data_IF_340367376989
#
_entry.id   IF_340367376989
#
_cell.length_a   1.000
_cell.length_b   1.000
_cell.length_c   1.000
_cell.angle_alpha   90.00
_cell.angle_beta   90.00
_cell.angle_gamma   90.00
#
_symmetry.space_group_name_H-M   'P 1'
#
loop_
_entity.id
_entity.type
_entity.pdbx_description
1 polymer ?
#
# COMPACT_ATOMS: atom_id res chain seq x y z
N UNK A 1 -3.18 64.12 28.39
CA UNK A 1 -3.57 62.82 27.77
C UNK A 1 -3.61 62.45 26.46
N UNK A 2 -1.79 61.92 26.26
CA UNK A 2 -1.88 62.14 24.66
C UNK A 2 -2.53 60.41 24.59
N UNK A 3 -3.41 60.02 23.87
CA UNK A 3 -3.49 58.32 23.21
C UNK A 3 -2.67 58.13 21.62
N UNK A 4 -1.81 57.48 22.17
CA UNK A 4 -0.58 56.37 21.63
C UNK A 4 -1.32 55.42 20.54
N UNK A 5 -2.02 55.80 19.19
CA UNK A 5 -2.37 55.28 18.42
C UNK A 5 -1.25 53.98 17.59
N UNK A 6 -1.19 52.90 18.48
CA UNK A 6 -0.21 52.10 17.77
C UNK A 6 -0.42 51.49 16.45
N UNK A 7 -0.19 51.66 15.36
CA UNK A 7 -1.13 50.82 13.85
C UNK A 7 0.55 49.69 14.19
N UNK A 8 -0.86 48.80 14.37
CA UNK A 8 -0.09 47.57 14.18
C UNK A 8 -0.17 46.83 13.07
N UNK A 9 1.15 47.25 11.88
CA UNK A 9 0.87 46.72 10.55
C UNK A 9 0.61 45.17 10.19
N UNK A 10 -0.21 44.16 10.34
CA UNK A 10 -0.32 43.16 10.36
C UNK A 10 0.31 42.70 8.85
N UNK A 11 1.45 42.34 8.68
CA UNK A 11 1.78 41.73 7.80
C UNK A 11 1.16 40.22 7.44
N UNK A 12 -0.31 40.32 6.53
CA UNK A 12 -0.77 38.94 5.88
C UNK A 12 0.45 38.82 5.12
N UNK A 13 1.53 37.79 5.69
CA UNK A 13 1.80 36.92 4.62
C UNK A 13 0.99 36.10 4.28
N UNK A 14 0.36 36.11 2.88
CA UNK A 14 -0.53 35.36 1.90
C UNK A 14 0.74 34.66 1.83
N UNK A 15 0.73 33.39 2.60
CA UNK A 15 1.47 31.99 2.24
C UNK A 15 0.83 31.28 0.89
N UNK A 16 1.50 31.93 -0.10
CA UNK A 16 0.86 31.37 -1.40
C UNK A 16 1.05 29.75 -1.13
N UNK A 17 -0.62 28.85 -1.13
CA UNK A 17 0.06 27.68 -1.14
C UNK A 17 0.69 27.27 -2.10
N UNK A 18 1.89 27.15 -2.19
CA UNK A 18 2.08 26.12 -3.24
C UNK A 18 1.08 24.73 -3.01
N UNK A 19 0.31 24.68 -3.52
CA UNK A 19 -0.61 23.65 -4.03
C UNK A 19 0.28 22.14 -4.94
N UNK A 20 0.73 21.73 -3.85
CA UNK A 20 1.38 20.52 -4.22
C UNK A 20 0.76 19.96 -5.05
N UNK A 21 0.91 19.04 -6.21
CA UNK A 21 0.46 17.54 -6.02
C UNK A 21 -0.05 17.05 -5.66
N UNK A 22 -1.69 17.18 -5.39
CA UNK A 22 -2.72 16.62 -4.52
C UNK A 22 -2.24 14.86 -3.71
N UNK A 23 -2.18 15.26 -2.67
CA UNK A 23 -2.18 13.92 -1.72
C UNK A 23 -2.33 12.36 -2.53
N UNK A 24 -3.26 12.76 -3.64
CA UNK A 24 -3.61 11.00 -4.14
C UNK A 24 -2.35 11.11 -6.02
N UNK A 25 -1.62 12.13 -6.08
CA UNK A 25 -0.28 11.55 -7.24
C UNK A 25 0.73 10.78 -6.90
N UNK A 26 1.12 9.70 -7.58
CA UNK A 26 1.95 9.00 -6.81
C UNK A 26 3.14 8.61 -8.75
N UNK A 27 2.61 8.82 -10.11
CA UNK A 27 3.29 8.53 -10.62
C UNK A 27 4.01 9.46 -10.99
N UNK A 28 5.46 9.25 -11.57
CA UNK A 28 6.65 10.33 -11.79
C UNK A 28 7.37 9.79 -13.09
N UNK A 29 8.34 10.88 -13.94
CA UNK A 29 8.94 10.69 -14.87
C UNK A 29 7.89 11.05 -16.38
N UNK A 30 8.53 11.05 -17.40
CA UNK A 30 8.31 11.70 -18.87
C UNK A 30 7.81 10.03 -19.61
N UNK A 31 6.69 9.94 -20.49
CA UNK A 31 6.80 9.17 -21.50
C UNK A 31 6.41 9.60 -22.99
N UNK A 32 7.01 9.30 -24.17
CA UNK A 32 7.00 9.45 -25.47
C UNK A 32 5.98 9.50 -25.85
N UNK A 33 5.14 10.23 -27.12
CA UNK A 33 4.21 10.39 -27.92
C UNK A 33 4.72 10.39 -29.09
N UNK A 34 4.59 9.37 -30.32
CA UNK A 34 4.63 9.34 -31.49
C UNK A 34 5.76 8.84 -31.86
N UNK A 35 5.73 9.12 -33.52
CA UNK A 35 6.77 8.06 -34.74
C UNK A 35 7.46 8.74 -34.39
N UNK A 36 8.95 8.73 -35.00
CA UNK A 36 10.25 9.38 -35.59
C UNK A 36 9.95 8.57 -37.49
N UNK A 37 9.00 7.97 -37.25
CA UNK A 37 9.02 7.22 -38.70
C UNK A 37 7.61 6.91 -38.94
N UNK A 38 6.67 7.69 -40.35
CA UNK A 38 5.78 8.16 -40.51
C UNK A 38 5.08 8.83 -41.45
N UNK A 39 5.89 8.57 -42.72
CA UNK A 39 4.74 9.27 -44.07
C UNK A 39 3.66 9.11 -44.31
N UNK A 40 2.78 9.67 -44.12
CA UNK A 40 1.18 9.59 -44.11
C UNK A 40 1.20 10.10 -45.59
N UNK A 41 0.97 9.11 -46.19
CA UNK A 41 0.48 8.91 -47.84
C UNK A 41 0.28 10.53 -48.28
N UNK A 42 0.47 11.45 -49.01
CA UNK A 42 0.38 12.98 -49.19
C UNK A 42 0.42 13.92 -48.37
N UNK A 43 0.98 13.95 -47.20
CA UNK A 43 1.36 14.74 -45.61
C UNK A 43 2.99 14.75 -45.61
N UNK A 44 3.63 13.97 -46.02
CA UNK A 44 5.27 14.24 -45.90
C UNK A 44 5.42 13.58 -44.26
N UNK A 45 6.85 13.90 -44.01
CA UNK A 45 7.27 13.57 -42.83
C UNK A 45 6.38 13.82 -41.90
N UNK A 46 5.79 13.48 -41.50
CA UNK A 46 4.82 14.08 -39.46
C UNK A 46 5.54 13.26 -38.57
N UNK A 47 5.98 13.69 -37.85
CA UNK A 47 6.08 13.43 -36.32
C UNK A 47 4.39 13.91 -36.33
N UNK A 48 4.27 12.76 -35.46
CA UNK A 48 2.79 12.78 -35.21
C UNK A 48 2.41 13.49 -33.68
N UNK A 49 3.28 14.20 -33.51
CA UNK A 49 3.06 15.03 -32.84
C UNK A 49 2.87 15.56 -31.27
N UNK A 50 2.92 14.61 -30.86
CA UNK A 50 2.62 14.38 -29.42
C UNK A 50 3.64 14.70 -28.23
N UNK A 51 4.91 14.08 -28.21
CA UNK A 51 6.38 14.49 -27.83
C UNK A 51 6.18 14.03 -26.68
N UNK A 52 7.19 15.03 -25.84
CA UNK A 52 7.06 14.22 -24.31
C UNK A 52 5.88 14.84 -23.94
N UNK A 53 5.11 13.77 -23.02
CA UNK A 53 4.31 13.83 -21.86
C UNK A 53 5.18 13.82 -20.82
N UNK A 54 4.55 14.53 -19.55
CA UNK A 54 5.17 14.61 -18.24
C UNK A 54 3.93 13.75 -17.44
N UNK A 55 4.16 13.11 -16.38
CA UNK A 55 3.50 12.37 -15.81
C UNK A 55 2.81 13.33 -14.66
N UNK A 56 3.72 13.84 -14.14
CA UNK A 56 3.32 14.67 -13.19
C UNK A 56 3.99 16.68 -13.06
N UNK A 57 3.78 17.20 -12.08
CA UNK A 57 4.65 18.22 -12.37
C UNK A 57 5.28 18.33 -10.31
N UNK A 58 5.37 17.87 -9.85
CA UNK A 58 5.57 17.48 -8.49
C UNK A 58 6.80 18.65 -7.78
N UNK A 59 7.63 18.75 -8.97
CA UNK A 59 8.45 19.28 -8.72
C UNK A 59 9.12 20.93 -9.44
N UNK A 60 7.78 21.18 -9.86
CA UNK A 60 7.84 23.00 -10.45
C UNK A 60 6.73 23.49 -9.65
N UNK A 61 7.12 24.69 -8.86
CA UNK A 61 6.53 26.29 -7.97
C UNK A 61 5.25 26.43 -9.47
N UNK A 62 5.12 25.49 -10.41
CA UNK A 62 3.78 26.21 -10.99
C UNK A 62 2.47 26.42 -10.64
N UNK A 63 1.83 27.79 -11.14
CA UNK A 63 0.42 27.60 -10.66
C UNK A 63 -0.34 26.71 -10.87
N UNK A 64 -0.33 25.36 -12.07
CA UNK A 64 -1.42 24.58 -12.22
C UNK A 64 -0.45 23.26 -11.22
N UNK A 65 -1.48 22.65 -10.64
CA UNK A 65 -0.89 21.14 -9.99
C UNK A 65 -1.63 20.30 -11.06
N UNK A 66 -1.20 18.87 -11.55
CA UNK A 66 -1.24 18.20 -12.42
C UNK A 66 -0.21 16.66 -12.07
N UNK A 67 -0.96 15.66 -12.57
CA UNK A 67 -0.12 14.29 -12.07
C UNK A 67 -0.97 13.30 -12.36
N UNK A 68 -0.40 11.48 -12.44
CA UNK A 68 -1.41 10.61 -12.24
C UNK A 68 -1.57 9.69 -10.98
N UNK A 69 -2.30 9.13 -10.83
CA UNK A 69 -2.23 7.97 -9.96
C UNK A 69 -2.54 7.01 -10.36
N UNK A 70 -2.05 5.55 -9.75
CA UNK A 70 -2.06 4.48 -9.97
C UNK A 70 -2.11 3.50 -8.77
N UNK A 71 -3.42 3.10 -8.39
CA UNK A 71 -3.68 2.65 -6.74
C UNK A 71 -2.68 1.17 -6.84
N UNK A 72 -2.37 1.06 -5.98
CA UNK A 72 -1.47 -0.05 -5.18
C UNK A 72 -1.85 -1.03 -5.72
N UNK A 73 -3.16 -1.26 -5.39
CA UNK A 73 -4.31 -2.59 -5.63
C UNK A 73 -4.98 -2.36 -6.94
N UNK A 74 -5.83 -2.73 -7.22
CA UNK A 74 -6.73 -3.24 -8.94
C UNK A 74 -7.95 -1.76 -8.56
N UNK A 75 -7.96 -1.28 -9.21
CA UNK A 75 -8.97 0.00 -9.68
C UNK A 75 -8.89 1.16 -9.90
N UNK A 76 -9.63 2.06 -10.35
CA UNK A 76 -9.36 3.11 -11.20
C UNK A 76 -7.93 4.27 -11.34
N UNK A 77 -7.45 4.71 -12.44
CA UNK A 77 -6.35 5.60 -12.22
C UNK A 77 -7.51 6.60 -11.85
N UNK A 78 -6.51 7.69 -10.97
CA UNK A 78 -6.71 8.64 -11.24
C UNK A 78 -5.76 10.15 -11.44
N UNK A 79 -6.52 11.62 -12.13
CA UNK A 79 -6.02 12.37 -12.82
C UNK A 79 -5.46 12.90 -14.17
N UNK A 80 -4.29 13.39 -15.03
CA UNK A 80 -3.96 14.24 -15.45
C UNK A 80 -2.44 14.22 -16.33
N UNK A 81 -1.78 13.52 -17.09
CA UNK A 81 -0.80 13.86 -17.51
C UNK A 81 -0.50 15.12 -18.97
N UNK A 82 0.45 16.12 -18.71
CA UNK A 82 0.35 17.73 -19.91
C UNK A 82 1.39 17.23 -21.06
N UNK A 83 1.20 17.16 -21.81
CA UNK A 83 2.04 17.33 -22.98
C UNK A 83 1.98 18.59 -23.46
N UNK A 84 3.24 19.41 -23.53
CA UNK A 84 3.63 20.27 -24.34
C UNK A 84 3.04 21.00 -25.78
N UNK A 85 2.69 19.82 -26.57
CA UNK A 85 2.24 20.25 -27.23
C UNK A 85 1.35 20.19 -27.74
N UNK A 86 0.39 19.50 -27.32
CA UNK A 86 -1.35 18.69 -26.96
C UNK A 86 -1.84 19.14 -26.13
N UNK A 87 -1.36 19.22 -24.77
CA UNK A 87 -1.90 19.74 -23.76
C UNK A 87 -2.21 18.40 -22.77
N UNK A 88 -3.28 18.69 -21.98
CA UNK A 88 -3.98 17.24 -20.96
C UNK A 88 -4.15 16.15 -21.29
N UNK A 89 -3.97 15.11 -21.12
CA UNK A 89 -4.20 13.83 -20.93
C UNK A 89 -5.06 13.33 -19.80
N UNK A 90 -6.47 13.08 -20.08
CA UNK A 90 -7.39 12.70 -18.89
C UNK A 90 -6.67 11.11 -18.49
N UNK A 91 -7.19 10.67 -17.51
CA UNK A 91 -6.95 9.46 -17.14
C UNK A 91 -7.96 8.78 -16.67
N UNK A 92 -8.67 9.48 -15.99
CA UNK A 92 -10.00 9.37 -14.55
C UNK A 92 -11.21 10.10 -15.69
N UNK A 93 -12.52 9.98 -15.51
CA UNK A 93 -13.81 10.61 -15.78
C UNK A 93 -14.59 11.68 -14.95
N UNK A 94 -13.79 12.24 -14.28
CA UNK A 94 -13.87 12.92 -13.12
C UNK A 94 -14.88 14.27 -14.03
N UNK A 95 -14.01 14.70 -14.64
CA UNK A 95 -14.76 15.65 -15.81
C UNK A 95 -15.08 15.55 -16.71
N UNK A 96 -15.83 14.25 -17.16
CA UNK A 96 -16.32 13.38 -18.47
C UNK A 96 -15.87 13.46 -19.80
N UNK A 97 -14.61 13.52 -19.52
CA UNK A 97 -13.88 13.84 -21.11
C UNK A 97 -13.45 11.99 -21.40
N UNK A 98 -13.59 11.58 -20.79
CA UNK A 98 -13.80 9.52 -21.53
C UNK A 98 -14.89 9.65 -21.05
N UNK A 99 -15.69 10.31 -21.57
CA UNK A 99 -17.45 9.80 -21.76
C UNK A 99 -17.28 9.23 -23.09
N UNK A 100 -18.03 7.94 -23.81
CA UNK A 100 -18.20 7.87 -24.99
C UNK A 100 -16.71 7.31 -25.73
N UNK A 101 -16.32 6.38 -24.64
CA UNK A 101 -14.72 6.01 -25.39
C UNK A 101 -15.53 5.11 -26.40
N UNK A 102 -14.45 4.34 -27.06
CA UNK A 102 -14.58 3.37 -28.05
C UNK A 102 -15.06 2.04 -28.11
N UNK A 103 -14.28 1.67 -26.64
CA UNK A 103 -14.91 0.13 -26.07
C UNK A 103 -14.69 0.74 -24.87
N UNK A 104 -15.87 0.58 -23.98
CA UNK A 104 -16.23 0.47 -22.48
C UNK A 104 -15.91 -0.78 -21.83
N UNK A 105 -15.10 -0.82 -20.84
CA UNK A 105 -15.17 -1.72 -19.96
C UNK A 105 -16.16 -2.18 -18.68
N UNK A 106 -16.80 -3.25 -18.95
CA UNK A 106 -18.30 -3.64 -18.05
C UNK A 106 -17.89 -2.95 -16.22
N UNK A 107 -16.77 -2.86 -15.95
CA UNK A 107 -16.89 -2.78 -14.27
C UNK A 107 -16.01 -1.33 -14.68
N UNK A 108 -14.94 -1.03 -15.56
CA UNK A 108 -14.12 0.22 -15.13
C UNK A 108 -14.91 1.53 -16.01
N UNK A 109 -16.12 1.23 -17.28
CA UNK A 109 -16.78 1.70 -17.80
C UNK A 109 -15.59 2.76 -18.88
N UNK A 110 -15.02 3.64 -19.15
CA UNK A 110 -14.27 4.67 -19.91
C UNK A 110 -12.94 5.08 -19.07
N UNK A 111 -13.05 4.41 -17.62
CA UNK A 111 -11.65 5.11 -17.14
C UNK A 111 -10.58 4.39 -17.37
N UNK A 112 -9.27 4.60 -17.17
CA UNK A 112 -8.02 4.33 -16.98
C UNK A 112 -8.09 3.21 -16.14
N UNK A 113 -7.68 2.38 -15.81
CA UNK A 113 -7.97 1.41 -14.81
C UNK A 113 -6.49 0.63 -14.75
N UNK A 114 -5.87 0.05 -13.17
CA UNK A 114 -5.16 -0.75 -13.01
C UNK A 114 -5.91 -2.52 -12.52
N UNK A 115 -5.28 -3.60 -13.50
CA UNK A 115 -5.90 -4.86 -13.17
C UNK A 115 -4.82 -5.77 -12.75
N UNK A 116 -4.25 -6.42 -11.69
CA UNK A 116 -2.31 -6.85 -11.72
C UNK A 116 -1.69 -5.60 -11.82
N UNK A 117 -0.88 -5.89 -12.72
CA UNK A 117 0.21 -5.04 -13.17
C UNK A 117 0.18 -5.06 -14.16
N UNK A 118 -1.20 -4.82 -14.66
CA UNK A 118 -1.60 -4.40 -15.96
C UNK A 118 -2.37 -3.07 -16.10
N UNK A 119 -1.84 -1.91 -16.90
CA UNK A 119 -2.88 -0.92 -16.68
C UNK A 119 -3.81 -0.87 -17.98
N UNK A 120 -4.93 -0.40 -17.89
CA UNK A 120 -5.86 -1.09 -19.17
C UNK A 120 -7.57 0.25 -19.44
N UNK A 121 -7.87 0.20 -20.14
CA UNK A 121 -8.35 1.33 -20.55
C UNK A 121 -8.22 2.31 -21.21
N UNK A 122 -9.15 3.43 -21.50
CA UNK A 122 -8.58 4.34 -22.33
C UNK A 122 -7.79 5.56 -21.20
N UNK A 123 -7.40 6.43 -22.12
CA UNK A 123 -7.07 8.09 -21.74
C UNK A 123 -7.27 9.28 -22.68
N UNK A 124 -7.58 10.23 -22.54
CA UNK A 124 -7.64 11.03 -23.62
C UNK A 124 -6.78 12.66 -23.56
N UNK A 125 -6.65 13.19 -25.15
CA UNK A 125 -6.43 14.32 -25.05
C UNK A 125 -7.69 15.43 -25.05
N UNK A 126 -7.41 15.87 -24.05
CA UNK A 126 -8.62 16.57 -23.31
C UNK A 126 -8.09 17.94 -24.68
N UNK A 127 -7.48 18.76 -25.24
CA UNK A 127 -7.45 19.54 -26.01
C UNK A 127 -8.16 19.40 -27.49
N UNK A 128 -7.38 17.80 -27.66
CA UNK A 128 -8.48 17.44 -28.97
C UNK A 128 -9.85 17.14 -28.86
N UNK A 129 -10.03 16.45 -28.04
CA UNK A 129 -11.36 16.48 -27.11
C UNK A 129 -12.29 17.60 -27.34
N UNK A 130 -12.06 18.70 -26.97
CA UNK A 130 -12.94 19.97 -27.30
C UNK A 130 -12.67 20.52 -28.53
N UNK A 131 -11.22 20.54 -29.09
CA UNK A 131 -11.19 21.07 -30.63
C UNK A 131 -12.20 20.04 -31.53
N UNK A 132 -13.37 19.15 -31.19
CA UNK A 132 -14.37 19.14 -31.63
C UNK A 132 -15.16 19.91 -32.29
N UNK A 133 -15.28 21.07 -32.17
CA UNK A 133 -16.01 21.76 -32.64
C UNK A 133 -15.87 21.89 -34.37
N UNK A 134 -16.77 21.88 -35.20
CA UNK A 134 -16.93 22.16 -36.27
C UNK A 134 -15.83 22.99 -36.84
N UNK A 135 -14.51 22.25 -37.60
CA UNK A 135 -13.92 22.67 -38.12
C UNK A 135 -12.36 22.73 -37.70
N UNK A 136 -11.67 22.67 -36.29
CA UNK A 136 -10.80 22.91 -35.86
C UNK A 136 -9.68 21.72 -35.06
N UNK A 137 -10.05 20.34 -35.45
CA UNK A 137 -8.94 19.18 -35.49
C UNK A 137 -9.05 18.19 -36.31
N UNK A 138 -9.54 18.72 -38.09
CA UNK A 138 -9.59 16.98 -38.39
C UNK A 138 -10.55 16.34 -38.17
N UNK A 139 -11.38 16.05 -37.19
CA UNK A 139 -12.33 15.31 -36.59
C UNK A 139 -11.59 14.39 -36.05
N UNK A 140 -10.72 14.99 -35.64
CA UNK A 140 -9.96 13.86 -34.19
C UNK A 140 -10.96 13.97 -32.85
N UNK A 141 -10.50 12.58 -32.45
CA UNK A 141 -11.43 12.86 -30.62
C UNK A 141 -10.35 12.54 -29.75
N UNK A 142 -9.19 11.84 -30.01
CA UNK A 142 -8.46 12.00 -29.03
C UNK A 142 -7.99 11.08 -27.97
N UNK A 143 -8.10 10.21 -28.69
CA UNK A 143 -8.35 8.53 -27.73
C UNK A 143 -6.98 7.85 -27.49
N UNK A 144 -6.76 7.10 -26.75
CA UNK A 144 -5.50 6.52 -25.83
C UNK A 144 -5.74 5.51 -25.54
N UNK A 145 -5.83 4.26 -25.90
CA UNK A 145 -6.08 3.37 -25.85
C UNK A 145 -5.06 2.57 -24.95
N UNK A 146 -4.58 1.80 -23.61
CA UNK A 146 -3.86 1.58 -22.44
C UNK A 146 -3.38 0.20 -22.47
N UNK A 147 -4.40 -0.80 -23.55
CA UNK A 147 -4.24 -1.90 -24.07
C UNK A 147 -4.56 -2.94 -24.82
N UNK A 148 -4.00 -3.44 -25.54
CA UNK A 148 -4.58 -4.22 -26.82
C UNK A 148 -3.65 -5.48 -26.70
N UNK A 149 -4.66 -6.85 -27.91
CA UNK A 149 -4.11 -7.79 -28.12
C UNK A 149 -2.57 -7.82 -28.19
N UNK A 150 -2.09 -6.73 -28.89
CA UNK A 150 -0.43 -7.01 -29.00
C UNK A 150 0.08 -6.10 -28.37
N UNK A 151 -0.25 -5.02 -27.71
CA UNK A 151 0.41 -4.52 -26.95
C UNK A 151 -0.18 -3.96 -25.24
N UNK A 152 0.38 -3.31 -24.67
CA UNK A 152 0.09 -2.68 -23.29
C UNK A 152 1.04 -1.84 -22.41
N UNK A 153 0.35 -1.27 -21.27
CA UNK A 153 0.92 -0.49 -20.11
C UNK A 153 1.42 -1.80 -19.44
N UNK A 154 2.36 -1.94 -18.26
CA UNK A 154 2.84 -2.65 -17.89
C UNK A 154 3.58 -2.23 -16.04
N UNK A 155 3.43 -2.39 -15.07
CA UNK A 155 4.02 -2.33 -13.73
C UNK A 155 4.84 -3.18 -13.90
N UNK A 156 6.53 -3.19 -13.63
CA UNK A 156 7.71 -4.23 -13.28
C UNK A 156 7.56 -3.76 -11.73
N UNK A 157 8.39 -4.97 -11.21
CA UNK A 157 8.42 -5.05 -10.14
C UNK A 157 9.26 -4.06 -9.08
N UNK A 158 10.40 -3.17 -9.88
CA UNK A 158 10.59 -2.80 -9.67
C UNK A 158 9.50 -0.80 -9.41
N UNK A 159 8.40 -0.80 -10.08
CA UNK A 159 7.54 0.07 -10.05
C UNK A 159 7.81 1.02 -11.37
N UNK A 160 8.15 0.66 -12.26
CA UNK A 160 8.67 1.29 -14.06
C UNK A 160 7.53 0.82 -14.20
N UNK A 161 7.16 1.78 -15.26
CA UNK A 161 6.06 1.59 -16.57
C UNK A 161 7.05 0.95 -17.55
N UNK A 162 6.35 0.48 -18.49
CA UNK A 162 6.93 -0.20 -19.52
C UNK A 162 5.82 -0.64 -20.85
N UNK A 163 5.89 -0.78 -21.70
CA UNK A 163 4.92 -0.90 -22.76
C UNK A 163 4.52 0.19 -23.49
N UNK A 164 3.27 -0.03 -24.04
CA UNK A 164 3.08 0.83 -25.42
C UNK A 164 1.76 0.93 -25.07
N UNK A 165 1.02 1.97 -24.97
CA UNK A 165 -0.42 2.44 -25.63
C UNK A 165 -0.84 3.00 -26.80
N UNK A 166 -2.03 3.03 -27.79
CA UNK A 166 -1.90 3.61 -28.79
C UNK A 166 -3.29 4.35 -29.31
N UNK A 167 -3.16 4.92 -29.79
CA UNK A 167 -3.88 5.89 -30.64
C UNK A 167 -4.03 5.60 -32.11
N UNK A 168 -4.77 5.54 -32.75
CA UNK A 168 -5.67 5.58 -34.13
C UNK A 168 -4.82 7.18 -34.60
N UNK A 169 -5.18 7.79 -34.05
CA UNK A 169 -4.87 9.24 -34.47
C UNK A 169 -3.35 10.10 -34.41
N UNK A 170 -2.91 9.19 -33.26
CA UNK A 170 -1.61 10.13 -32.64
C UNK A 170 -0.35 8.59 -32.78
N UNK A 171 -0.69 7.39 -32.96
CA UNK A 171 -0.02 6.61 -32.79
C UNK A 171 0.49 6.09 -31.61
N UNK A 172 1.75 5.35 -31.79
CA UNK A 172 2.46 4.83 -30.45
C UNK A 172 2.40 5.68 -29.27
N UNK A 173 2.19 5.43 -27.70
CA UNK A 173 2.59 6.33 -26.81
C UNK A 173 3.34 5.38 -25.86
N UNK A 174 4.76 5.69 -26.18
CA UNK A 174 5.69 4.71 -25.20
C UNK A 174 5.84 4.98 -23.42
N UNK A 175 5.65 4.40 -23.02
CA UNK A 175 5.77 4.33 -21.16
C UNK A 175 7.20 4.50 -20.90
N UNK A 176 7.92 3.64 -21.46
CA UNK A 176 9.56 3.81 -21.25
C UNK A 176 10.40 3.77 -22.60
N UNK A 177 12.04 4.01 -22.39
CA UNK A 177 12.97 3.92 -23.63
C UNK A 177 13.65 4.31 -22.69
N UNK A 178 15.17 4.47 -23.71
CA UNK A 178 16.70 4.64 -23.27
C UNK A 178 16.63 6.00 -22.53
N UNK A 179 16.89 6.61 -21.46
CA UNK A 179 16.61 7.41 -21.14
C UNK A 179 15.67 8.27 -20.14
N UNK A 180 14.27 7.81 -20.48
CA UNK A 180 12.63 8.23 -20.21
C UNK A 180 12.31 7.12 -19.96
N UNK A 181 11.22 7.60 -19.01
CA UNK A 181 10.31 6.42 -18.59
C UNK A 181 9.59 7.01 -17.12
N UNK A 182 8.10 6.83 -17.24
CA UNK A 182 7.24 6.29 -16.32
C UNK A 182 7.56 5.49 -14.69
N UNK A 183 7.53 5.90 -13.86
CA UNK A 183 7.80 5.54 -12.59
C UNK A 183 6.63 5.46 -11.84
N UNK A 184 5.62 4.57 -11.04
CA UNK A 184 5.19 4.43 -9.74
C UNK A 184 6.23 4.21 -8.51
N UNK A 185 5.75 4.78 -7.30
CA UNK A 185 6.15 4.04 -6.00
C UNK A 185 5.73 2.93 -5.93
N UNK A 186 6.57 1.91 -5.33
CA UNK A 186 5.96 0.55 -4.78
C UNK A 186 5.06 0.44 -3.24
N UNK A 187 4.42 -0.20 -3.48
CA UNK A 187 3.43 -0.01 -2.49
C UNK A 187 4.11 -0.42 -0.87
N UNK A 188 4.01 0.08 0.07
CA UNK A 188 4.08 -0.06 1.29
C UNK A 188 4.13 -1.35 1.84
N UNK A 189 5.29 -1.97 2.79
CA UNK A 189 5.30 -3.26 3.31
C UNK A 189 5.68 -3.20 4.15
N UNK A 190 5.33 -4.15 5.41
CA UNK A 190 5.76 -3.99 6.86
C UNK A 190 5.53 -5.45 7.66
N UNK A 191 6.42 -5.71 8.47
CA UNK A 191 6.57 -6.92 9.03
C UNK A 191 6.84 -6.72 10.05
N UNK A 192 6.34 -7.72 10.85
CA UNK A 192 6.26 -7.69 13.03
C UNK A 192 6.92 -9.26 13.45
N UNK A 193 7.80 -9.12 14.17
CA UNK A 193 7.73 -10.77 14.74
C UNK A 193 8.03 -10.29 15.78
N UNK A 194 8.25 -11.18 16.53
CA UNK A 194 8.21 -11.18 18.52
C UNK A 194 8.90 -12.38 19.26
N UNK A 195 9.59 -12.01 19.91
CA UNK A 195 10.69 -13.48 20.69
C UNK A 195 10.53 -12.60 21.77
N UNK A 196 10.10 -13.91 22.75
CA UNK A 196 9.60 -15.30 22.72
C UNK A 196 8.43 -15.02 22.02
N UNK A 197 7.39 -15.72 21.18
CA UNK A 197 6.25 -16.32 21.12
C UNK A 197 5.42 -16.57 22.44
N UNK A 198 6.03 -17.25 23.30
CA UNK A 198 5.35 -17.92 24.30
C UNK A 198 6.10 -17.52 25.19
N UNK A 199 5.57 -17.29 26.21
CA UNK A 199 6.11 -16.98 27.60
C UNK A 199 6.27 -18.18 28.37
N UNK A 200 6.78 -18.59 29.29
CA UNK A 200 6.85 -19.81 29.87
C UNK A 200 6.92 -19.44 31.03
N UNK A 201 5.90 -19.51 32.24
CA UNK A 201 5.60 -19.34 33.56
C UNK A 201 6.35 -20.44 34.42
N UNK A 202 6.93 -21.49 34.08
CA UNK A 202 8.01 -22.29 34.85
C UNK A 202 9.09 -21.65 35.81
N UNK A 203 9.41 -20.65 34.73
CA UNK A 203 10.42 -19.85 34.73
C UNK A 203 10.42 -18.57 35.97
N UNK A 204 9.19 -18.10 35.93
CA UNK A 204 8.79 -16.78 36.53
C UNK A 204 7.63 -16.36 36.10
N UNK A 205 6.74 -15.70 37.30
CA UNK A 205 5.23 -14.47 36.88
C UNK A 205 5.82 -13.71 35.75
N UNK A 206 4.48 -13.03 35.58
CA UNK A 206 4.54 -11.80 34.44
C UNK A 206 4.72 -10.74 35.89
N UNK A 207 5.32 -9.59 35.36
CA UNK A 207 5.94 -9.30 34.05
C UNK A 207 6.73 -9.89 33.34
N UNK A 208 7.20 -10.93 32.08
CA UNK A 208 8.37 -10.57 31.28
C UNK A 208 8.59 -10.05 30.01
N UNK A 209 10.08 -9.96 29.54
CA UNK A 209 9.81 -9.11 28.64
C UNK A 209 9.94 -10.19 27.58
N UNK A 210 9.44 -9.03 26.40
CA UNK A 210 9.48 -9.80 24.63
C UNK A 210 10.34 -8.84 23.81
N UNK A 211 10.93 -8.83 22.76
CA UNK A 211 11.61 -7.83 21.89
C UNK A 211 10.63 -8.04 20.82
N UNK A 212 9.90 -7.15 19.87
CA UNK A 212 9.33 -7.08 19.12
C UNK A 212 10.13 -6.45 17.75
N UNK A 213 10.46 -6.64 16.91
CA UNK A 213 11.14 -6.30 15.87
C UNK A 213 10.12 -5.76 14.54
N UNK A 214 10.22 -5.14 14.01
CA UNK A 214 9.60 -4.70 12.70
C UNK A 214 10.39 -3.88 11.67
N UNK A 215 9.97 -4.39 10.48
CA UNK A 215 10.44 -3.73 9.12
C UNK A 215 9.18 -2.87 8.73
N UNK A 216 9.89 -1.63 7.94
CA UNK A 216 8.71 -0.53 7.32
C UNK A 216 9.84 -0.42 6.13
N UNK A 217 9.22 -0.76 4.83
CA UNK A 217 9.35 -0.35 3.74
C UNK A 217 8.36 1.03 2.96
N UNK A 218 8.25 1.97 2.55
CA UNK A 218 7.90 2.76 1.73
C UNK A 218 6.20 3.68 2.51
N UNK A 219 6.29 3.39 4.26
CA UNK A 219 5.58 3.76 4.47
C UNK A 219 6.04 5.27 5.50
N UNK A 220 5.17 6.23 5.10
CA UNK A 220 5.69 7.22 5.77
C UNK A 220 5.49 8.01 7.44
N UNK A 221 4.50 7.59 8.04
CA UNK A 221 4.20 6.69 10.09
C UNK A 221 3.01 5.70 9.91
N UNK A 222 3.44 4.97 10.94
CA UNK A 222 2.58 3.79 12.06
C UNK A 222 2.67 3.73 12.98
N UNK A 223 1.46 3.49 13.55
CA UNK A 223 1.26 3.33 14.56
C UNK A 223 1.00 2.09 15.81
N UNK A 224 1.57 1.72 16.79
CA UNK A 224 1.97 0.86 17.34
C UNK A 224 0.97 0.79 18.18
N UNK A 225 0.54 -0.23 18.50
CA UNK A 225 -0.82 -0.75 19.77
C UNK A 225 -0.81 -2.05 20.21
N UNK A 226 -1.13 -2.10 21.42
CA UNK A 226 -1.58 -3.59 22.32
C UNK A 226 -2.24 -3.80 23.40
N UNK A 227 -3.33 -4.71 23.19
CA UNK A 227 -4.36 -4.72 23.73
C UNK A 227 -4.13 -4.68 25.40
N UNK A 228 -2.72 -4.99 25.74
CA UNK A 228 -2.01 -4.68 27.02
C UNK A 228 -1.87 -3.00 27.62
N UNK A 229 -1.64 -2.12 26.37
CA UNK A 229 -1.45 -1.03 26.39
C UNK A 229 0.05 -0.67 26.97
N UNK A 230 1.10 -1.63 26.88
CA UNK A 230 2.62 -1.77 27.03
C UNK A 230 3.10 -1.35 25.81
N UNK A 231 2.57 -1.04 24.82
CA UNK A 231 3.22 -0.91 23.24
C UNK A 231 1.91 -0.05 22.72
N UNK A 232 2.79 1.54 22.25
CA UNK A 232 1.18 2.44 22.52
C UNK A 232 2.20 3.43 21.39
N UNK A 233 2.32 4.21 20.08
CA UNK A 233 2.55 5.76 19.92
C UNK A 233 2.70 5.32 18.14
N UNK A 234 3.25 6.08 17.94
CA UNK A 234 3.98 6.30 16.16
C UNK A 234 5.29 6.01 16.16
N UNK A 235 5.60 5.05 14.95
CA UNK A 235 7.25 4.74 14.50
C UNK A 235 7.18 5.48 13.53
N UNK A 236 8.24 6.26 12.90
CA UNK A 236 8.71 6.66 11.66
C UNK A 236 9.46 5.86 10.93
N UNK A 237 10.01 4.22 11.36
CA UNK A 237 11.07 3.89 10.80
C UNK A 237 10.83 2.55 11.34
N UNK A 238 11.53 1.20 10.51
CA UNK A 238 11.93 0.33 11.20
C UNK A 238 13.01 0.25 12.36
N UNK A 239 12.55 -0.79 13.63
CA UNK A 239 13.42 -0.97 14.43
C UNK A 239 12.99 -2.15 15.23
N UNK A 240 13.40 -1.91 16.89
CA UNK A 240 13.30 -2.82 17.78
C UNK A 240 13.07 -2.46 19.32
N UNK A 241 11.81 -2.95 19.43
CA UNK A 241 11.69 -2.82 21.08
C UNK A 241 11.26 -4.05 22.33
N UNK A 242 12.12 -3.71 22.98
CA UNK A 242 11.63 -4.99 24.40
C UNK A 242 10.61 -4.12 25.38
N UNK A 243 9.63 -4.60 25.65
CA UNK A 243 8.49 -4.26 26.23
C UNK A 243 8.10 -5.25 27.42
N UNK A 244 7.72 -4.99 28.30
CA UNK A 244 7.62 -5.76 29.62
C UNK A 244 5.91 -6.15 29.50
N UNK A 245 5.45 -7.67 29.09
CA UNK A 245 4.55 -8.31 28.95
C UNK A 245 3.89 -8.62 30.38
N UNK A 246 2.36 -7.83 30.78
CA UNK A 246 2.10 -8.25 32.07
C UNK A 246 0.44 -9.20 32.28
N UNK A 247 0.07 -9.39 31.02
CA UNK A 247 -0.99 -10.02 30.94
C UNK A 247 -0.62 -11.43 29.77
N UNK A 248 -1.74 -12.55 30.23
CA UNK A 248 -1.07 -13.62 29.66
C UNK A 248 -1.27 -13.90 28.05
N UNK A 249 -2.19 -12.75 27.51
CA UNK A 249 -2.39 -12.75 26.37
C UNK A 249 -2.37 -11.61 25.71
N UNK A 250 -1.34 -11.42 25.07
CA UNK A 250 -1.32 -9.51 24.48
C UNK A 250 -0.86 -9.88 22.71
N UNK A 251 -2.08 -9.04 22.32
CA UNK A 251 -1.98 -8.59 20.80
C UNK A 251 -1.53 -7.60 20.52
N UNK A 252 -0.37 -7.62 20.03
CA UNK A 252 0.79 -6.72 19.24
C UNK A 252 0.06 -6.02 17.85
N UNK A 253 -0.36 -4.97 17.18
CA UNK A 253 -0.92 -4.11 16.11
C UNK A 253 0.07 -3.32 15.46
N UNK A 254 0.42 -3.40 14.64
CA UNK A 254 0.82 -2.31 13.71
C UNK A 254 0.21 -2.15 12.61
N UNK A 255 0.05 -0.57 12.50
CA UNK A 255 -0.96 0.06 11.25
C UNK A 255 0.00 1.19 10.73
N UNK A 256 0.03 0.85 9.49
CA UNK A 256 0.77 2.02 8.92
C UNK A 256 0.00 2.70 7.65
N UNK A 257 0.30 3.48 7.16
CA UNK A 257 -0.16 4.31 6.08
C UNK A 257 0.00 3.99 4.96
N UNK A 258 -0.92 3.79 3.96
CA UNK A 258 -1.09 2.81 2.87
C UNK A 258 -1.13 1.90 2.85
N UNK A 259 -1.14 0.98 4.44
CA UNK A 259 -1.09 -0.72 4.27
C UNK A 259 -2.63 -0.73 3.95
N UNK A 260 -3.61 -1.72 3.33
CA UNK A 260 -4.92 -1.47 3.88
C UNK A 260 -5.46 -2.58 5.08
N UNK A 261 -4.46 -3.70 5.36
CA UNK A 261 -4.57 -4.47 6.48
C UNK A 261 -3.45 -3.82 8.14
N UNK A 262 -3.53 -4.18 8.96
CA UNK A 262 -2.65 -4.10 9.98
C UNK A 262 -1.80 -5.72 10.50
N UNK A 263 -0.40 -5.57 10.70
CA UNK A 263 -0.10 -6.79 11.00
C UNK A 263 -0.29 -6.84 12.42
N UNK A 264 -0.25 -8.26 12.82
CA UNK A 264 -0.96 -8.64 14.13
C UNK A 264 0.32 -9.65 14.56
N UNK A 265 0.33 -9.98 15.49
CA UNK A 265 1.18 -10.80 16.40
C UNK A 265 0.79 -11.14 17.90
N UNK A 266 0.62 -12.68 18.44
CA UNK A 266 -0.04 -12.73 19.62
C UNK A 266 1.40 -12.96 20.27
N UNK A 267 1.13 -12.61 21.20
CA UNK A 267 2.30 -13.35 22.90
C UNK A 267 1.28 -14.10 23.55
N UNK A 268 1.36 -15.07 23.83
CA UNK A 268 0.49 -16.32 24.82
C UNK A 268 1.49 -16.84 25.67
N UNK A 269 1.03 -16.60 27.04
CA UNK A 269 2.03 -17.47 28.58
C UNK A 269 1.34 -18.65 28.29
N UNK A 270 2.28 -19.75 29.01
CA UNK A 270 1.95 -21.19 29.16
C UNK A 270 2.96 -22.11 29.99
N UNK A 271 3.00 -23.20 30.38
CA UNK A 271 3.62 -23.30 31.18
C UNK A 271 3.88 -25.03 30.99
N UNK A 272 4.71 -26.03 31.54
CA UNK A 272 4.72 -26.97 31.45
C UNK A 272 3.78 -27.81 32.46
N UNK A 273 2.67 -28.17 31.70
CA UNK A 273 1.49 -29.52 32.40
C UNK A 273 1.98 -30.83 32.40
N UNK A 274 2.27 -31.44 33.53
CA UNK A 274 3.01 -32.59 33.80
C UNK A 274 2.08 -34.17 33.65
N UNK A 275 1.64 -34.46 32.75
CA UNK A 275 0.83 -35.59 32.55
C UNK A 275 1.42 -37.46 32.03
N UNK A 276 1.00 -38.28 32.89
CA UNK A 276 1.33 -40.15 33.06
C UNK A 276 1.36 -40.54 31.17
N UNK A 277 2.34 -40.46 30.63
CA UNK A 277 2.42 -41.39 29.61
C UNK A 277 3.14 -43.03 29.75
N UNK A 278 2.14 -44.28 30.08
CA UNK A 278 2.01 -45.26 30.87
C UNK A 278 2.84 -44.98 32.33
N UNK A 279 4.04 -45.23 32.49
CA UNK A 279 5.40 -45.13 33.59
C UNK A 279 6.14 -44.10 33.57
N UNK A 280 6.24 -43.19 32.82
CA UNK A 280 6.51 -41.88 32.54
C UNK A 280 5.51 -40.31 32.86
N UNK A 281 6.46 -39.85 33.32
CA UNK A 281 5.91 -38.67 34.08
C UNK A 281 6.10 -37.42 32.82
N UNK A 282 5.96 -37.26 31.82
CA UNK A 282 6.49 -36.19 30.82
C UNK A 282 5.17 -34.69 30.58
N UNK A 283 6.26 -33.43 30.46
CA UNK A 283 5.64 -32.56 30.02
C UNK A 283 5.48 -32.14 28.63
N UNK A 284 4.03 -31.50 28.80
CA UNK A 284 3.71 -30.69 27.57
C UNK A 284 3.63 -29.65 27.65
N UNK A 285 3.75 -28.55 26.95
CA UNK A 285 3.46 -26.93 26.79
C UNK A 285 1.93 -26.78 26.82
N UNK A 286 1.33 -26.34 27.98
CA UNK A 286 0.12 -25.60 28.08
C UNK A 286 -0.21 -24.15 27.71
N UNK A 287 -0.72 -23.59 26.79
CA UNK A 287 -0.98 -22.64 26.46
C UNK A 287 -2.30 -21.36 27.96
N UNK A 288 -1.93 -21.16 28.55
CA UNK A 288 -2.78 -20.18 29.95
C UNK A 288 -3.51 -19.40 29.54
N UNK A 289 -4.63 -19.42 29.78
CA UNK A 289 -5.42 -17.97 29.97
C UNK A 289 -5.10 -17.07 31.02
N UNK A 290 -4.62 -17.52 32.08
CA UNK A 290 -4.01 -16.95 33.28
C UNK A 290 -2.60 -16.40 33.09
N UNK A 291 -2.61 -15.32 33.84
CA UNK A 291 -1.07 -14.68 34.88
C UNK A 291 -0.70 -15.61 35.78
N UNK A 292 -1.48 -16.72 36.04
CA UNK A 292 -0.18 -17.54 36.93
C UNK A 292 -0.21 -19.38 36.41
N UNK A 293 0.76 -20.07 37.56
CA UNK A 293 0.95 -21.19 37.03
C UNK A 293 -0.05 -22.08 37.81
N UNK A 294 -1.07 -21.48 38.32
CA UNK A 294 -1.92 -22.50 39.12
C UNK A 294 -2.88 -23.64 38.38
N UNK A 295 -3.07 -22.95 37.15
CA UNK A 295 -4.04 -23.68 35.86
C UNK A 295 -3.32 -24.55 35.71
N UNK A 296 -2.07 -24.53 35.12
CA UNK A 296 -1.02 -25.58 35.44
C UNK A 296 -0.57 -26.53 36.45
N UNK A 297 -0.55 -26.16 37.29
CA UNK A 297 -0.68 -27.38 38.57
C UNK A 297 -1.94 -27.76 38.72
N UNK A 298 -2.74 -27.66 38.54
CA UNK A 298 -4.18 -27.97 39.01
C UNK A 298 -4.30 -28.84 37.71
N UNK A 299 -3.92 -28.88 36.68
CA UNK A 299 -4.11 -29.61 35.65
C UNK A 299 -3.18 -30.54 35.22
N UNK A 300 -1.76 -30.85 36.36
CA UNK A 300 -1.06 -31.79 36.37
C UNK A 300 -0.84 -33.07 36.78
N UNK A 301 -0.96 -34.03 36.45
CA UNK A 301 -1.43 -35.36 37.43
C UNK A 301 -0.06 -36.37 37.64
N UNK A 302 0.85 -35.39 37.27
CA UNK A 302 2.10 -36.53 38.13
C UNK A 302 3.27 -35.17 38.14
N UNK A 303 4.48 -35.16 39.48
CA UNK A 303 5.20 -35.35 39.70
C UNK A 303 6.98 -35.43 39.30
N UNK A 304 6.60 -37.09 39.26
CA UNK A 304 8.09 -37.82 38.71
C UNK A 304 7.07 -39.41 37.86
N UNK A 305 8.01 -40.08 37.75
CA UNK A 305 7.63 -41.13 36.77
C UNK A 305 7.01 -42.47 38.08
N UNK A 306 7.03 -42.06 39.26
CA UNK A 306 6.81 -42.96 40.45
C UNK A 306 5.06 -42.80 40.73
N UNK A 307 4.72 -41.56 40.67
CA UNK A 307 3.32 -40.83 40.14
C UNK A 307 2.28 -41.65 38.92
N UNK A 308 2.79 -42.14 38.34
CA UNK A 308 2.88 -42.95 36.74
C UNK A 308 2.74 -44.28 36.87
N UNK A 309 3.78 -44.59 37.67
CA UNK A 309 3.89 -46.06 37.45
C UNK A 309 2.35 -46.91 38.15
N UNK A 310 2.24 -46.19 39.47
CA UNK A 310 1.22 -46.95 40.60
C UNK A 310 -0.32 -46.94 39.55
N UNK A 311 -0.13 -45.72 38.14
CA UNK A 311 -1.83 -45.77 37.69
C UNK A 311 -1.59 -46.74 36.57
N UNK A 312 -0.22 -47.25 36.18
CA UNK A 312 -0.36 -48.19 35.04
C UNK A 312 -0.32 -49.54 35.32
N UNK A 313 -0.61 -49.83 36.47
CA UNK A 313 -0.61 -51.09 36.87
C UNK A 313 -2.66 -51.55 37.62
N UNK A 314 -3.02 -50.62 37.62
CA UNK A 314 -4.15 -51.17 38.06
C UNK A 314 -6.06 -50.69 37.11
N UNK A 315 -6.33 -51.29 36.60
CA UNK A 315 -7.68 -51.39 36.25
C UNK A 315 -9.00 -51.20 37.04
N UNK A 316 -8.83 -50.31 38.24
CA UNK A 316 -9.40 -50.30 39.03
C UNK A 316 -10.10 -49.36 39.91
N UNK A 317 -11.38 -49.21 39.84
CA UNK A 317 -12.46 -48.39 40.69
C UNK A 317 -12.36 -48.55 42.11
N UNK A 318 -12.19 -47.68 42.45
CA UNK A 318 -12.77 -47.50 43.85
C UNK A 318 -14.15 -47.81 44.22
N UNK A 319 -14.84 -48.93 44.73
CA UNK A 319 -16.11 -49.17 45.20
C UNK A 319 -16.29 -48.41 46.64
N UNK A 320 -16.65 -47.61 47.07
CA UNK A 320 -16.88 -47.12 48.21
C UNK A 320 -17.37 -48.18 48.92
N UNK A 321 -17.42 -47.91 50.56
CA UNK A 321 -17.91 -48.71 51.21
C UNK A 321 -19.25 -48.65 51.37
#
# INVERSE_FOLDING_TARGET
>A
MYGLVAIIFCAVFVASTAIKAGVGENVTGWIWGGSNDGNITGQGVISSGVGWISMNNTNMAGAVSYGVNIPFTDGNLSGSAYSENLGYIAFDNSNGYLNGCPIPDATHSCNAYREGNSIKGWARFVEISKASVIGNSGGWLGWIRLNGPSYGVTIGNDGKLSGNAWSDELGVISFSGPGYGASMPLPPTVALVVNPLTINLDSGLLPQNVTLTWTVTGATTCTKSANGGVWSGTINASGNETVSQSAATVEYILTCTGIANPVRVNVTTGCGKKECSGATCGSTFMVTGTSTVDSCTAASTCSLDADCAARGITGWSEVAP
#
